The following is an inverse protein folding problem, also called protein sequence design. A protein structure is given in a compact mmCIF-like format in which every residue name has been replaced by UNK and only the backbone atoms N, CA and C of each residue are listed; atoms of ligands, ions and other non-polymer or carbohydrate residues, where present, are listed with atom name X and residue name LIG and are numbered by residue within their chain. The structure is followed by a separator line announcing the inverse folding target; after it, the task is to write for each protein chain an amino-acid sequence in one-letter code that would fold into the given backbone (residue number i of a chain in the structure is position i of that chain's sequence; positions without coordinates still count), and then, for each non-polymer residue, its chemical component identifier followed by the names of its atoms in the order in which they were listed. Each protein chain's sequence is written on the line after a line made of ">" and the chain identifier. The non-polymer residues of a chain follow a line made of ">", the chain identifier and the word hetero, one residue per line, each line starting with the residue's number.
data_IF_872589542704
#
_entry.id   IF_872589542704
#
_cell.length_a   1.000
_cell.length_b   1.000
_cell.length_c   1.000
_cell.angle_alpha   90.00
_cell.angle_beta   90.00
_cell.angle_gamma   90.00
#
_symmetry.space_group_name_H-M   'P 1'
#
loop_
_entity.id
_entity.type
_entity.pdbx_description
1 polymer ?
#
# COMPACT_ATOMS: atom_id res chain seq x y z
N UNK A 1 -20.69 12.97 -6.46
CA UNK A 1 -20.48 11.99 -7.40
C UNK A 1 -18.39 11.51 -7.55
N UNK A 2 -18.66 13.39 -7.87
CA UNK A 2 -16.89 12.89 -8.71
C UNK A 2 -15.59 12.99 -7.78
N UNK A 3 -16.20 12.71 -5.87
CA UNK A 3 -15.02 12.76 -5.51
C UNK A 3 -14.94 11.17 -5.33
N UNK A 4 -15.81 10.48 -5.55
CA UNK A 4 -15.83 8.90 -5.18
C UNK A 4 -14.87 7.96 -7.12
N UNK A 5 -15.36 8.99 -7.60
CA UNK A 5 -14.56 8.79 -9.05
C UNK A 5 -13.10 9.04 -8.96
N UNK A 6 -12.81 10.14 -8.69
CA UNK A 6 -11.27 10.96 -8.29
C UNK A 6 -10.78 9.17 -7.08
N UNK A 7 -11.14 9.00 -5.75
CA UNK A 7 -10.40 8.14 -5.24
C UNK A 7 -10.27 6.77 -5.61
N UNK A 8 -10.90 6.01 -6.72
CA UNK A 8 -11.15 5.23 -7.18
C UNK A 8 -9.79 5.41 -8.35
N UNK A 9 -9.75 6.03 -9.44
CA UNK A 9 -8.86 6.79 -10.14
C UNK A 9 -7.42 6.48 -9.76
N UNK A 10 -7.57 7.25 -8.59
CA UNK A 10 -6.08 7.65 -7.77
C UNK A 10 -5.77 5.89 -7.10
N UNK A 11 -6.40 5.35 -6.53
CA UNK A 11 -6.73 3.84 -5.64
C UNK A 11 -5.89 3.09 -6.79
N UNK A 12 -6.57 3.19 -8.30
CA UNK A 12 -5.92 2.22 -9.27
C UNK A 12 -4.58 2.63 -9.92
N UNK A 13 -4.21 3.94 -9.69
CA UNK A 13 -2.75 4.20 -10.03
C UNK A 13 -1.88 4.12 -9.10
N UNK A 14 -2.60 4.12 -7.47
CA UNK A 14 -1.90 3.63 -6.41
C UNK A 14 -1.42 2.46 -5.90
N UNK A 15 -2.38 1.53 -6.70
CA UNK A 15 -2.50 0.19 -6.61
C UNK A 15 -0.64 -0.57 -7.21
N UNK A 16 -0.60 -0.48 -8.13
CA UNK A 16 0.54 -0.94 -8.81
C UNK A 16 2.07 -0.32 -7.87
N UNK A 17 1.98 0.47 -7.70
CA UNK A 17 3.41 0.79 -7.07
C UNK A 17 3.13 -0.18 -5.12
N UNK A 18 1.84 0.32 -4.53
CA UNK A 18 2.10 -0.33 -3.78
C UNK A 18 2.27 -1.89 -3.80
N UNK A 19 1.31 -2.75 -4.36
CA UNK A 19 1.67 -3.95 -4.50
C UNK A 19 3.17 -4.78 -4.87
N UNK A 20 4.07 -3.63 -5.79
CA UNK A 20 5.03 -3.66 -5.72
C UNK A 20 6.09 -3.58 -4.51
N UNK A 21 5.87 -2.29 -3.86
CA UNK A 21 6.37 -2.66 -2.26
C UNK A 21 5.77 -3.50 -1.69
N UNK A 22 4.76 -4.23 -1.58
CA UNK A 22 4.16 -5.26 -0.69
C UNK A 22 4.87 -6.45 -0.86
N UNK A 23 5.49 -7.14 -2.32
CA UNK A 23 6.21 -7.74 -2.78
C UNK A 23 7.86 -7.86 -2.17
N UNK A 24 8.42 -6.53 -2.10
CA UNK A 24 9.65 -5.93 -1.50
C UNK A 24 9.75 -6.52 0.16
N UNK A 25 8.89 -6.39 0.63
CA UNK A 25 8.80 -6.53 1.73
C UNK A 25 8.58 -7.70 2.41
N UNK A 26 7.81 -8.58 1.32
CA UNK A 26 7.53 -9.97 1.74
C UNK A 26 6.31 -10.24 2.02
N UNK A 27 5.68 -8.98 1.96
CA UNK A 27 3.57 -9.16 2.59
C UNK A 27 2.75 -9.46 0.89
N UNK A 28 2.17 -10.15 1.12
CA UNK A 28 1.16 -10.67 0.20
C UNK A 28 0.43 -9.50 -0.15
N UNK A 29 0.12 -9.30 -2.13
CA UNK A 29 0.07 -8.30 -2.61
C UNK A 29 -1.42 -7.73 -2.45
N UNK A 30 -2.00 -8.43 -1.74
CA UNK A 30 -3.58 -7.99 -1.46
C UNK A 30 -3.74 -7.29 -0.80
N UNK A 31 -3.01 -7.30 0.32
CA UNK A 31 -3.14 -5.96 1.11
C UNK A 31 -2.98 -4.66 0.62
N UNK A 32 -2.66 -4.40 -0.92
CA UNK A 32 -2.73 -2.79 -1.82
C UNK A 32 -4.24 -3.00 -1.99
N UNK A 33 -5.35 -3.55 -2.17
CA UNK A 33 -6.85 -3.77 -2.08
C UNK A 33 -7.20 -2.65 -0.39
N UNK A 34 -6.30 -2.82 0.35
CA UNK A 34 -6.57 -2.28 0.99
C UNK A 34 -7.03 -0.83 1.00
N UNK A 35 -6.37 -0.11 0.25
CA UNK A 35 -6.02 1.13 -0.53
C UNK A 35 -7.66 2.06 -1.16
N UNK A 36 -8.75 0.93 -1.30
CA UNK A 36 -9.66 1.34 -1.82
C UNK A 36 -10.69 2.04 -0.92
N UNK A 37 -10.81 1.02 0.25
CA UNK A 37 -11.06 1.95 1.58
C UNK A 37 -11.06 3.13 1.93
N UNK A 38 -12.35 4.30 1.56
CA UNK A 38 -12.20 5.32 1.87
C UNK A 38 -11.82 5.24 3.71
N UNK A 39 -10.84 6.49 3.80
CA UNK A 39 -10.59 6.80 5.05
C UNK A 39 -9.62 5.74 5.85
N UNK A 40 -10.02 5.16 5.81
CA UNK A 40 -9.19 3.80 6.98
C UNK A 40 -8.03 2.93 5.85
N UNK A 41 -7.92 2.88 4.34
CA UNK A 41 -7.68 2.29 3.57
C UNK A 41 -6.13 2.37 3.34
N UNK A 42 -5.73 3.72 3.20
CA UNK A 42 -4.31 4.02 3.35
C UNK A 42 -3.51 4.11 4.89
N UNK A 43 -4.65 4.20 5.83
CA UNK A 43 -4.00 4.30 7.10
C UNK A 43 -3.30 2.81 7.71
N UNK A 44 -4.48 1.58 7.18
CA UNK A 44 -4.10 0.38 7.01
C UNK A 44 -2.57 0.28 6.39
N UNK A 45 -2.29 0.69 5.29
CA UNK A 45 -1.44 0.22 4.02
C UNK A 45 0.01 0.84 4.67
N UNK A 46 -0.21 1.84 5.70
CA UNK A 46 0.70 2.81 6.35
C UNK A 46 1.25 1.63 7.45
N UNK A 47 0.17 1.39 8.45
CA UNK A 47 0.80 0.52 9.56
C UNK A 47 0.93 -0.53 8.64
N UNK A 48 0.84 -1.22 7.97
CA UNK A 48 1.33 -2.79 7.44
C UNK A 48 2.92 -2.78 6.92
N UNK A 49 2.79 -1.28 6.21
CA UNK A 49 4.17 -0.98 5.72
C UNK A 49 5.54 -0.78 6.82
N UNK A 50 4.58 0.14 7.97
CA UNK A 50 5.53 0.82 8.87
C UNK A 50 6.05 -0.50 9.84
N UNK A 51 5.76 -1.87 9.83
CA UNK A 51 5.55 -3.00 10.39
C UNK A 51 6.25 -3.74 9.59
N UNK A 52 6.50 -3.38 8.46
CA UNK A 52 6.91 -4.29 7.66
C UNK A 52 8.41 -4.32 7.55
N UNK A 53 9.17 -5.56 7.66
CA UNK A 53 10.63 -5.62 7.36
C UNK A 53 10.86 -5.02 6.06
N UNK A 54 11.73 -3.77 6.58
CA UNK A 54 12.47 -2.98 5.07
C UNK A 54 13.89 -3.70 4.83
N UNK A 55 14.29 -4.16 3.74
CA UNK A 55 15.11 -4.50 2.97
C UNK A 55 15.93 -3.57 3.21
N UNK A 56 16.16 -2.28 2.86
CA UNK A 56 17.37 -1.12 3.19
C UNK A 56 17.76 -0.97 4.29
N UNK A 57 17.09 -2.24 5.48
CA UNK A 57 18.30 -2.03 6.75
C UNK A 57 18.77 -3.25 7.05
N UNK A 58 18.63 -4.38 6.05
CA UNK A 58 19.28 -5.41 6.22
C UNK A 58 20.74 -5.58 5.76
N UNK A 59 21.26 -4.59 5.33
CA UNK A 59 23.16 -4.56 5.05
C UNK A 59 23.61 -3.74 5.68
N UNK A 60 23.81 -3.32 7.32
CA UNK A 60 24.10 -2.87 7.97
C UNK A 60 24.53 -4.03 8.85
N UNK A 61 26.21 -4.90 8.29
CA UNK A 61 26.85 -5.04 8.73
C UNK A 61 28.05 -5.04 9.53
#
# INVERSE_FOLDING_TARGET
>A
MQFFVNVVVIGLMAIYPLWRIFRRVGLPPYYALAVFIPAVGMLLVMLMLANSAWPAFKNNK
#
